data_IF_617384623344
#
_entry.id   IF_617384623344
#
_cell.length_a   1.000
_cell.length_b   1.000
_cell.length_c   1.000
_cell.angle_alpha   90.00
_cell.angle_beta   90.00
_cell.angle_gamma   90.00
#
_symmetry.space_group_name_H-M   'P 1'
#
loop_
_entity.id
_entity.type
_entity.pdbx_description
1 polymer ?
#
# COMPACT_ATOMS: atom_id res chain seq x y z
N UNK A 1 -34.25 10.56 10.78
CA UNK A 1 -33.93 10.44 9.43
C UNK A 1 -34.29 8.88 9.42
N UNK A 2 -34.21 8.29 8.48
CA UNK A 2 -35.28 6.75 8.46
C UNK A 2 -34.51 5.94 7.48
N UNK A 3 -33.63 4.68 7.67
CA UNK A 3 -33.30 3.20 7.20
C UNK A 3 -34.45 3.30 5.65
N UNK A 4 -33.51 3.35 4.67
CA UNK A 4 -34.77 2.82 3.42
C UNK A 4 -34.45 2.17 2.32
N UNK A 5 -34.44 0.51 2.19
CA UNK A 5 -34.33 -0.44 1.67
C UNK A 5 -34.47 -0.29 0.06
N UNK A 6 -33.67 -0.47 -1.33
CA UNK A 6 -33.84 -0.53 -2.26
C UNK A 6 -33.30 -1.73 -3.30
N UNK A 7 -34.78 -2.54 -3.56
CA UNK A 7 -34.05 -3.34 -4.00
C UNK A 7 -33.72 -3.40 -5.78
N UNK A 8 -32.89 -4.04 -6.26
CA UNK A 8 -32.64 -3.19 -7.73
C UNK A 8 -32.99 -4.91 -8.97
N UNK A 9 -34.08 -4.75 -9.02
CA UNK A 9 -35.13 -5.46 -9.66
C UNK A 9 -33.99 -6.63 -10.80
N UNK A 10 -32.81 -5.93 -11.07
CA UNK A 10 -32.34 -6.12 -12.48
C UNK A 10 -31.15 -7.23 -11.87
N UNK A 11 -30.48 -7.16 -10.66
CA UNK A 11 -29.46 -7.72 -10.10
C UNK A 11 -29.75 -8.18 -8.74
N UNK A 12 -31.07 -8.08 -8.42
CA UNK A 12 -31.31 -8.50 -7.39
C UNK A 12 -30.87 -7.91 -6.13
N UNK A 13 -29.71 -7.33 -5.89
CA UNK A 13 -28.99 -6.69 -5.24
C UNK A 13 -30.13 -5.54 -4.21
N UNK A 14 -30.15 -5.48 -2.72
CA UNK A 14 -31.05 -4.93 -1.94
C UNK A 14 -29.59 -4.12 -1.04
N UNK A 15 -30.01 -2.32 -1.73
CA UNK A 15 -29.22 -1.51 -1.50
C UNK A 15 -29.85 -0.70 -0.07
N UNK A 16 -29.35 0.06 0.95
CA UNK A 16 -29.75 0.46 2.50
C UNK A 16 -29.10 1.95 1.91
N UNK A 17 -29.99 2.69 2.26
CA UNK A 17 -30.01 3.83 2.25
C UNK A 17 -30.20 4.50 3.94
N UNK A 18 -29.55 5.64 4.15
CA UNK A 18 -29.86 6.33 5.34
C UNK A 18 -30.78 7.66 4.69
N UNK A 19 -31.66 8.29 5.14
CA UNK A 19 -32.64 8.86 4.37
C UNK A 19 -32.99 10.05 5.68
N UNK A 20 -32.51 11.40 5.21
CA UNK A 20 -32.76 12.57 6.04
C UNK A 20 -34.00 13.70 5.62
N UNK A 21 -34.68 13.70 5.81
CA UNK A 21 -35.99 14.87 5.64
C UNK A 21 -35.80 16.36 5.55
N UNK A 22 -35.73 17.19 5.01
CA UNK A 22 -35.53 18.49 4.99
C UNK A 22 -36.69 19.36 4.16
N UNK A 23 -37.03 20.72 5.18
CA UNK A 23 -37.56 21.61 4.04
C UNK A 23 -37.00 22.27 2.97
N UNK A 24 -37.24 22.31 1.95
CA UNK A 24 -36.37 22.88 1.21
C UNK A 24 -37.19 24.74 0.86
N UNK A 25 -36.06 25.60 1.46
CA UNK A 25 -37.06 26.98 1.35
C UNK A 25 -37.12 27.76 -0.31
N UNK A 26 -36.39 27.25 -1.01
CA UNK A 26 -36.06 27.35 -2.21
C UNK A 26 -37.27 26.98 -3.17
N UNK A 27 -37.86 25.87 -2.86
CA UNK A 27 -38.38 25.25 -3.27
C UNK A 27 -40.30 24.85 -2.95
N UNK A 28 -39.90 25.38 -1.19
CA UNK A 28 -41.01 26.02 -0.17
C UNK A 28 -41.81 23.94 -0.65
N UNK A 29 -41.16 23.06 -0.61
CA UNK A 29 -41.92 21.76 -0.28
C UNK A 29 -40.47 20.88 0.51
N UNK A 30 -41.20 19.71 1.28
CA UNK A 30 -40.42 18.29 1.85
C UNK A 30 -39.86 18.33 0.94
N UNK A 31 -38.13 17.78 1.22
CA UNK A 31 -37.43 17.09 0.14
C UNK A 31 -37.00 15.99 1.06
N UNK A 32 -36.12 14.60 0.39
CA UNK A 32 -34.84 14.13 0.84
C UNK A 32 -34.05 13.96 0.60
N UNK A 33 -32.57 13.73 1.15
CA UNK A 33 -31.41 12.88 1.08
C UNK A 33 -31.21 11.84 1.26
N UNK A 34 -30.30 11.27 0.05
CA UNK A 34 -30.23 9.56 0.69
C UNK A 34 -28.40 9.57 0.55
N UNK A 35 -28.03 8.38 1.75
CA UNK A 35 -26.93 8.05 1.67
C UNK A 35 -26.79 6.78 1.66
N UNK A 36 -26.15 6.45 0.78
CA UNK A 36 -25.63 5.00 0.77
C UNK A 36 -24.97 4.36 1.92
N UNK A 37 -25.39 3.48 2.71
CA UNK A 37 -24.62 2.64 3.62
C UNK A 37 -23.51 1.57 3.20
N UNK A 38 -24.79 1.06 2.52
CA UNK A 38 -24.07 -0.44 1.71
C UNK A 38 -25.48 -1.01 1.12
N UNK A 39 -25.23 -2.61 0.76
CA UNK A 39 -25.90 -3.44 0.29
C UNK A 39 -25.93 -4.66 1.46
N UNK A 40 -27.04 -5.06 1.51
CA UNK A 40 -27.50 -6.50 2.00
C UNK A 40 -27.27 -7.75 1.66
N UNK A 41 -26.22 -8.30 2.23
CA UNK A 41 -25.93 -9.71 1.76
C UNK A 41 -27.17 -10.86 1.83
N UNK A 42 -27.76 -11.41 0.84
CA UNK A 42 -28.55 -11.94 0.94
C UNK A 42 -28.33 -13.48 2.03
N UNK A 43 -27.54 -13.85 2.56
CA UNK A 43 -27.30 -15.31 3.16
C UNK A 43 -26.82 -14.49 4.50
N UNK A 44 -26.20 -13.60 4.69
CA UNK A 44 -26.54 -13.37 6.24
C UNK A 44 -27.07 -12.24 6.61
N UNK A 45 -27.99 -11.52 5.61
CA UNK A 45 -28.99 -10.38 6.02
C UNK A 45 -28.50 -9.42 6.21
N UNK A 46 -27.01 -9.03 6.30
CA UNK A 46 -25.92 -8.22 7.47
C UNK A 46 -25.99 -6.60 6.42
N UNK A 47 -25.43 -5.34 6.51
CA UNK A 47 -25.33 -4.60 5.90
C UNK A 47 -24.01 -4.50 5.63
N UNK A 48 -23.74 -4.83 4.54
CA UNK A 48 -22.31 -4.73 3.56
C UNK A 48 -21.78 -3.36 3.43
N UNK A 49 -20.98 -3.19 3.92
CA UNK A 49 -20.66 -1.26 2.92
C UNK A 49 -20.68 -1.93 1.40
N UNK A 50 -20.88 -1.07 0.53
CA UNK A 50 -20.51 -0.93 -0.98
C UNK A 50 -19.13 -0.89 -0.99
N UNK A 51 -18.22 -1.80 -1.84
CA UNK A 51 -17.20 -0.86 -2.14
C UNK A 51 -16.68 0.39 -3.06
N UNK A 52 -16.32 1.30 -2.08
CA UNK A 52 -16.77 2.66 -2.34
C UNK A 52 -15.71 3.12 -3.79
N UNK A 53 -15.99 2.53 -4.70
CA UNK A 53 -15.93 2.78 -6.41
C UNK A 53 -16.46 4.85 -6.45
N UNK A 54 -15.38 5.12 -5.99
CA UNK A 54 -15.69 7.01 -6.00
C UNK A 54 -15.60 7.61 -4.24
N UNK A 55 -15.83 6.65 -3.29
CA UNK A 55 -15.36 7.45 -1.88
C UNK A 55 -14.17 6.68 -1.19
N UNK A 56 -13.61 7.84 -1.60
CA UNK A 56 -11.60 7.46 -0.65
C UNK A 56 -12.89 8.30 1.00
N UNK A 57 -13.04 7.10 1.83
CA UNK A 57 -13.28 7.75 2.67
C UNK A 57 -12.16 8.40 3.85
N UNK A 58 -12.37 9.61 3.43
CA UNK A 58 -11.15 10.19 4.24
C UNK A 58 -12.04 10.03 5.82
N UNK A 59 -11.65 8.72 6.25
CA UNK A 59 -11.94 8.94 7.86
C UNK A 59 -10.88 9.53 8.21
N UNK A 60 -11.59 10.93 9.31
CA UNK A 60 -11.17 12.51 9.77
C UNK A 60 -10.15 11.43 11.24
N UNK A 61 -10.20 10.10 11.18
CA UNK A 61 -9.32 9.46 12.22
C UNK A 61 -8.01 9.20 11.40
N UNK A 62 -8.09 8.70 10.36
CA UNK A 62 -6.43 8.46 9.42
C UNK A 62 -5.85 9.59 9.20
N UNK A 63 -5.63 10.52 9.88
CA UNK A 63 -4.82 11.52 9.02
C UNK A 63 -3.52 11.56 10.37
N UNK A 64 -3.62 11.06 11.53
CA UNK A 64 -2.55 10.39 12.27
C UNK A 64 -1.83 9.26 11.95
N UNK A 65 -2.56 8.35 12.10
CA UNK A 65 -2.01 6.47 11.54
C UNK A 65 -1.23 6.38 10.19
N UNK A 66 -1.69 7.95 9.25
CA UNK A 66 -0.94 8.00 7.84
C UNK A 66 0.50 8.36 8.05
N UNK A 67 0.76 9.19 9.17
CA UNK A 67 1.90 9.71 8.99
C UNK A 67 2.96 9.27 9.44
N UNK A 68 2.78 8.51 10.81
CA UNK A 68 3.81 6.93 11.42
C UNK A 68 4.01 6.45 10.50
N UNK A 69 2.88 5.27 9.49
CA UNK A 69 2.98 4.64 8.94
C UNK A 69 4.67 5.50 7.76
N UNK A 70 4.51 6.54 7.43
CA UNK A 70 5.16 7.42 6.22
C UNK A 70 6.57 7.27 6.72
N UNK A 71 6.88 7.71 8.14
CA UNK A 71 7.97 8.19 8.95
C UNK A 71 8.71 6.50 9.25
N UNK A 72 8.25 5.40 9.02
CA UNK A 72 8.55 4.14 10.25
C UNK A 72 9.00 3.64 8.52
N UNK A 73 8.15 3.75 6.79
CA UNK A 73 8.57 3.62 5.39
C UNK A 73 10.17 4.27 5.46
N UNK A 74 10.06 5.65 5.58
CA UNK A 74 11.47 6.27 5.77
C UNK A 74 12.63 5.88 6.36
N UNK A 75 12.04 5.48 7.62
CA UNK A 75 13.44 5.28 8.64
C UNK A 75 13.92 3.81 8.17
N UNK A 76 12.81 2.98 7.68
CA UNK A 76 13.71 1.27 7.00
C UNK A 76 14.10 1.65 5.56
N UNK A 77 13.70 2.86 4.55
CA UNK A 77 14.60 2.88 3.36
C UNK A 77 15.75 3.81 4.02
N UNK A 78 16.10 4.21 4.79
CA UNK A 78 17.31 4.76 4.96
C UNK A 78 18.38 3.71 5.81
N UNK A 79 17.45 3.15 6.66
CA UNK A 79 18.25 1.80 7.39
C UNK A 79 19.13 0.48 6.02
N UNK A 80 17.97 0.23 5.07
CA UNK A 80 18.49 -0.27 3.94
C UNK A 80 19.52 0.20 3.03
N UNK A 81 19.41 1.85 2.20
CA UNK A 81 20.25 2.12 2.11
C UNK A 81 21.45 2.17 3.01
N UNK A 82 21.43 2.50 4.38
CA UNK A 82 23.42 2.04 4.71
C UNK A 82 23.39 0.45 4.67
N UNK A 83 22.87 -0.35 4.87
CA UNK A 83 23.08 -1.87 4.50
C UNK A 83 23.79 -1.81 3.05
N UNK A 84 23.11 -1.77 2.00
CA UNK A 84 23.18 -1.35 0.72
C UNK A 84 24.65 -0.79 0.66
N UNK A 85 25.42 0.18 1.06
CA UNK A 85 26.66 1.35 0.99
C UNK A 85 27.26 -0.21 1.85
N UNK A 86 27.23 -0.32 2.82
CA UNK A 86 28.41 -1.65 3.71
C UNK A 86 28.33 -2.79 2.77
N UNK A 87 27.35 -2.94 2.17
CA UNK A 87 27.67 -4.13 1.65
C UNK A 87 28.36 -4.23 -0.13
N UNK A 88 28.19 -3.11 -0.63
CA UNK A 88 29.01 -2.61 -1.51
C UNK A 88 30.53 -2.24 -1.31
N UNK A 89 31.18 -1.42 -0.50
CA UNK A 89 31.86 -1.29 0.58
C UNK A 89 32.67 -3.28 0.93
N UNK A 90 32.52 -3.75 1.30
CA UNK A 90 32.58 -5.07 1.82
C UNK A 90 33.24 -5.64 -0.03
N UNK A 91 31.73 -5.95 -0.79
CA UNK A 91 32.29 -6.38 -2.13
C UNK A 91 33.31 -5.48 -2.72
N UNK A 92 33.73 -4.41 -2.77
CA UNK A 92 34.87 -3.68 -3.22
C UNK A 92 35.82 -3.69 -2.49
N UNK A 93 36.55 -4.37 -1.49
CA UNK A 93 37.25 -4.86 -0.64
C UNK A 93 37.56 -6.33 -1.27
N UNK A 94 36.45 -7.28 -1.25
CA UNK A 94 36.81 -8.38 -1.45
C UNK A 94 37.20 -8.97 -2.87
N UNK A 95 37.08 -7.91 -3.83
CA UNK A 95 37.17 -7.68 -5.30
C UNK A 95 39.06 -7.63 -5.12
N UNK A 96 38.99 -6.42 -4.54
CA UNK A 96 40.50 -6.33 -4.69
C UNK A 96 41.49 -7.28 -4.08
N UNK A 97 40.98 -7.75 -3.01
CA UNK A 97 41.80 -8.92 -2.32
C UNK A 97 42.13 -9.89 -3.13
N UNK A 98 41.02 -10.47 -4.10
CA UNK A 98 40.62 -11.90 -4.87
C UNK A 98 41.43 -11.04 -6.07
N UNK A 99 42.03 -9.75 -6.69
CA UNK A 99 42.46 -9.30 -7.76
C UNK A 99 44.22 -9.65 -7.31
N UNK A 100 44.14 -8.96 -6.11
CA UNK A 100 45.79 -9.73 -5.51
C UNK A 100 46.14 -10.74 -5.72
N UNK A 101 45.46 -11.91 -5.00
CA UNK A 101 45.55 -13.06 -5.23
C UNK A 101 45.88 -13.88 -6.48
N UNK A 102 44.83 -13.04 -7.40
CA UNK A 102 45.34 -13.71 -8.39
C UNK A 102 46.54 -13.01 -9.30
N UNK A 103 47.04 -12.01 -8.94
CA UNK A 103 48.47 -11.47 -9.69
C UNK A 103 49.58 -11.70 -8.99
N UNK A 104 49.58 -12.40 -7.54
CA UNK A 104 50.68 -13.30 -6.81
C UNK A 104 50.49 -14.88 -7.41
N UNK A 105 49.69 -15.38 -7.48
CA UNK A 105 49.78 -16.53 -8.39
C UNK A 105 50.41 -16.70 -9.97
N UNK A 106 49.41 -15.63 -10.52
CA UNK A 106 50.22 -15.32 -11.55
C UNK A 106 51.67 -15.62 -11.56
N UNK A 107 52.58 -14.32 -10.75
CA UNK A 107 53.89 -14.41 -10.37
C UNK A 107 54.46 -15.67 -10.14
N UNK A 108 53.92 -16.15 -9.60
CA UNK A 108 54.12 -17.57 -8.98
C UNK A 108 54.52 -18.51 -9.81
N UNK A 109 53.16 -18.77 -10.93
CA UNK A 109 53.67 -19.65 -12.24
C UNK A 109 54.62 -19.34 -12.96
N UNK A 110 54.36 -17.98 -13.46
CA UNK A 110 55.40 -17.52 -14.49
C UNK A 110 56.88 -17.49 -13.69
N UNK A 111 57.18 -17.74 -12.44
CA UNK A 111 58.45 -17.93 -11.68
C UNK A 111 58.78 -19.40 -12.09
N UNK A 112 57.90 -20.58 -11.67
CA UNK A 112 58.01 -21.78 -11.85
C UNK A 112 58.03 -22.28 -13.50
N UNK A 113 57.26 -21.91 -14.05
CA UNK A 113 57.51 -21.83 -15.84
C UNK A 113 58.81 -21.51 -16.03
N UNK A 114 59.40 -21.15 -15.67
CA UNK A 114 60.83 -20.29 -15.77
C UNK A 114 62.08 -21.08 -15.57
N UNK A 115 61.77 -21.89 -14.32
CA UNK A 115 62.51 -22.98 -13.70
C UNK A 115 63.11 -24.17 -14.50
N UNK A 116 61.64 -24.21 -15.07
CA UNK A 116 61.57 -26.23 -15.59
C UNK A 116 61.58 -26.31 -17.22
N UNK A 117 61.85 -25.13 -17.97
CA UNK A 117 62.25 -25.02 -19.15
C UNK A 117 64.13 -25.13 -19.16
#
# INVERSE_FOLDING_TARGET
MSIVKNKDKRTGITYVYESESYWDKEKQQPRARRKLIGKIDEQTGEIVPTDGRGRKRKDRNTTLAGKDTQDDHRKQLAEKDLLIEQLRAENRVLKKERESFLKDLHLLLSRYGTQNE
#
